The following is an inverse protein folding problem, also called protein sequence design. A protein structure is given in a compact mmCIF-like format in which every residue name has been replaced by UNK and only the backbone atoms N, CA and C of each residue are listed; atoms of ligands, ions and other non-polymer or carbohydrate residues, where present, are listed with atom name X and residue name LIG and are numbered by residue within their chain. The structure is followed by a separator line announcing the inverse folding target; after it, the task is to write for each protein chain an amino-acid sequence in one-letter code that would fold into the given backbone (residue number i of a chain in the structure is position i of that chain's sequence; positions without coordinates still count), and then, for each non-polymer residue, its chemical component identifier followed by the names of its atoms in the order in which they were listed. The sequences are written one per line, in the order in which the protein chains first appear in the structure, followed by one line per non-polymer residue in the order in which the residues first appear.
data_IF_892881353568
#
_entry.id   IF_892881353568
#
_cell.length_a   1.000
_cell.length_b   1.000
_cell.length_c   1.000
_cell.angle_alpha   90.00
_cell.angle_beta   90.00
_cell.angle_gamma   90.00
#
_symmetry.space_group_name_H-M   'P 1'
#
loop_
_entity.id
_entity.type
_entity.pdbx_description
1 polymer ?
#
# COMPACT_ATOMS: atom_id res chain seq x y z
N UNK A 1 -1.62 -14.30 -24.99
CA UNK A 1 -0.42 -15.02 -24.71
C UNK A 1 -0.05 -14.84 -22.91
N UNK A 2 -0.92 -15.39 -22.01
CA UNK A 2 -0.34 -15.21 -20.79
C UNK A 2 0.94 -16.37 -20.44
N UNK A 3 1.82 -15.02 -20.26
CA UNK A 3 3.11 -15.64 -19.61
C UNK A 3 3.26 -16.06 -18.44
N UNK A 4 2.98 -17.62 -18.25
CA UNK A 4 3.13 -18.40 -17.10
C UNK A 4 4.79 -17.98 -16.46
N UNK A 5 4.87 -17.24 -15.19
CA UNK A 5 5.93 -16.87 -14.97
C UNK A 5 6.00 -18.12 -13.70
N UNK A 6 7.53 -18.80 -14.07
CA UNK A 6 8.12 -19.48 -13.32
C UNK A 6 8.31 -19.46 -12.17
N UNK A 7 7.28 -20.08 -11.15
CA UNK A 7 7.67 -20.07 -9.84
C UNK A 7 9.05 -20.12 -9.50
N UNK A 8 9.77 -19.22 -8.65
CA UNK A 8 11.09 -19.07 -8.40
C UNK A 8 11.51 -20.01 -7.30
N UNK A 9 12.59 -20.82 -7.25
CA UNK A 9 12.82 -22.52 -6.81
C UNK A 9 13.00 -21.37 -5.04
N UNK A 10 12.79 -22.26 -3.93
CA UNK A 10 12.45 -22.16 -2.80
C UNK A 10 13.93 -21.76 -1.94
N UNK A 11 14.19 -20.56 -1.63
CA UNK A 11 15.40 -20.11 -1.59
C UNK A 11 16.47 -20.69 -0.14
N UNK A 12 17.44 -21.05 -0.15
CA UNK A 12 17.74 -21.80 0.91
C UNK A 12 18.39 -20.90 2.22
N UNK A 13 18.04 -21.48 3.42
CA UNK A 13 17.71 -21.17 4.85
C UNK A 13 18.75 -19.70 4.89
N UNK A 14 20.24 -19.68 4.87
CA UNK A 14 20.86 -18.59 4.47
C UNK A 14 20.63 -17.36 3.70
N UNK A 15 19.85 -17.63 2.87
CA UNK A 15 19.56 -16.98 1.69
C UNK A 15 17.99 -16.01 2.36
N UNK A 16 17.46 -17.10 3.46
CA UNK A 16 16.10 -16.54 3.63
C UNK A 16 16.17 -15.87 5.20
N UNK A 17 17.27 -15.80 5.90
CA UNK A 17 18.10 -15.36 6.89
C UNK A 17 18.53 -13.91 6.13
N UNK A 18 19.02 -13.88 5.11
CA UNK A 18 19.49 -12.44 4.88
C UNK A 18 18.36 -11.97 3.85
N UNK A 19 17.32 -12.11 3.47
CA UNK A 19 16.21 -12.27 3.19
C UNK A 19 15.31 -11.15 4.17
N UNK A 20 15.79 -11.10 5.47
CA UNK A 20 15.47 -10.94 6.63
C UNK A 20 16.12 -9.47 7.25
N UNK A 21 16.84 -9.47 6.73
CA UNK A 21 18.22 -8.61 7.30
C UNK A 21 17.45 -6.94 7.30
N UNK A 22 17.89 -6.46 8.46
CA UNK A 22 17.54 -5.00 9.01
C UNK A 22 18.39 -3.87 7.51
N UNK A 23 17.61 -3.10 7.06
CA UNK A 23 18.45 -2.33 5.89
C UNK A 23 18.06 -3.46 4.49
N UNK A 24 17.23 -4.19 4.33
CA UNK A 24 16.64 -3.93 2.63
C UNK A 24 15.45 -3.30 2.83
N UNK A 25 14.97 -3.19 1.90
CA UNK A 25 13.51 -2.99 1.17
C UNK A 25 12.56 -3.94 1.42
N UNK A 26 11.45 -3.77 2.08
CA UNK A 26 10.53 -5.28 2.22
C UNK A 26 10.46 -5.16 1.29
N UNK A 27 10.16 -4.60 -0.63
CA UNK A 27 9.68 -4.70 -1.46
C UNK A 27 10.51 -5.19 -2.40
N UNK A 28 11.60 -4.01 -2.86
CA UNK A 28 12.68 -4.70 -4.01
C UNK A 28 14.10 -5.08 -3.18
N UNK A 29 14.31 -5.32 -2.01
CA UNK A 29 15.12 -6.12 -1.60
C UNK A 29 16.23 -5.31 -1.69
N UNK A 30 16.40 -3.81 -2.56
CA UNK A 30 17.48 -3.22 -2.10
C UNK A 30 18.08 -2.92 -0.80
N UNK A 31 19.15 -2.30 -0.54
CA UNK A 31 19.65 -1.72 0.76
C UNK A 31 19.12 -0.55 0.79
N UNK A 32 18.67 -0.09 1.95
CA UNK A 32 17.42 1.29 1.80
C UNK A 32 17.64 1.81 3.72
N UNK A 33 18.05 2.86 4.42
CA UNK A 33 17.62 2.94 5.86
C UNK A 33 16.10 2.72 6.31
N UNK A 34 15.47 2.87 5.14
CA UNK A 34 13.54 3.15 5.38
C UNK A 34 13.03 1.66 4.97
N UNK A 35 11.93 1.27 5.79
CA UNK A 35 11.87 -0.21 5.79
C UNK A 35 11.18 -0.65 4.01
N UNK A 36 10.34 0.26 3.60
CA UNK A 36 10.28 0.30 1.69
C UNK A 36 10.75 2.30 1.70
N UNK A 37 11.81 1.87 0.46
CA UNK A 37 12.51 2.92 0.11
C UNK A 37 11.77 3.70 -1.34
N UNK A 38 12.23 4.58 -1.42
CA UNK A 38 11.38 6.17 -1.70
C UNK A 38 11.12 5.55 -3.36
N UNK A 39 12.16 4.90 -3.73
CA UNK A 39 11.76 4.19 -5.13
C UNK A 39 10.22 2.93 -5.33
N UNK A 40 10.14 2.65 -4.09
CA UNK A 40 8.82 1.74 -4.13
C UNK A 40 7.92 2.32 -3.73
N UNK A 41 7.81 3.65 -3.10
CA UNK A 41 6.51 4.55 -2.26
C UNK A 41 6.61 5.45 -3.68
N UNK A 42 7.57 5.77 -4.86
CA UNK A 42 7.00 6.48 -5.87
C UNK A 42 6.23 5.41 -6.49
N UNK A 43 6.35 4.38 -6.87
CA UNK A 43 5.87 3.47 -7.71
C UNK A 43 3.92 3.06 -6.77
N UNK A 44 4.82 2.27 -5.48
CA UNK A 44 3.30 2.16 -5.12
C UNK A 44 2.13 2.77 -4.40
N UNK A 45 2.52 3.93 -3.33
CA UNK A 45 2.11 4.71 -2.62
C UNK A 45 1.75 6.00 -3.17
N UNK A 46 1.88 6.22 -4.42
CA UNK A 46 1.39 7.83 -4.99
C UNK A 46 -0.28 7.71 -4.56
N UNK A 47 -0.91 9.35 -4.06
CA UNK A 47 -1.75 8.86 -3.34
C UNK A 47 -3.31 9.57 -4.67
N UNK A 48 -4.22 8.84 -4.25
CA UNK A 48 -5.08 8.91 -5.71
C UNK A 48 -6.51 9.96 -4.90
N UNK A 49 -6.73 10.19 -6.20
CA UNK A 49 -7.93 10.95 -5.72
C UNK A 49 -9.38 10.21 -5.10
N UNK A 50 -9.99 10.32 -3.82
CA UNK A 50 -11.10 9.08 -3.22
C UNK A 50 -11.97 10.08 -3.11
N UNK A 51 -13.11 8.91 -2.85
CA UNK A 51 -14.59 10.04 -2.89
C UNK A 51 -14.54 10.24 -0.87
N UNK A 52 -14.49 11.44 -0.48
CA UNK A 52 -14.42 11.77 0.92
C UNK A 52 -15.55 10.85 2.23
N UNK A 53 -16.66 10.44 0.89
CA UNK A 53 -17.32 9.73 2.16
C UNK A 53 -17.08 7.92 2.36
N UNK A 54 -17.03 7.54 0.80
CA UNK A 54 -16.57 6.33 0.71
C UNK A 54 -15.19 5.75 0.43
N UNK A 55 -14.12 7.01 0.39
CA UNK A 55 -12.95 6.83 -0.20
C UNK A 55 -12.60 5.80 -1.49
N UNK A 56 -13.98 5.27 -1.70
CA UNK A 56 -13.62 4.90 -3.44
C UNK A 56 -13.33 5.88 -4.56
N UNK A 57 -12.22 5.58 -5.31
CA UNK A 57 -11.20 6.16 -6.21
C UNK A 57 -12.05 6.97 -7.13
N UNK A 58 -11.94 8.03 -7.51
CA UNK A 58 -12.27 9.02 -8.35
C UNK A 58 -11.37 9.05 -9.49
N UNK A 59 -12.14 9.62 -10.64
CA UNK A 59 -11.24 10.36 -11.94
C UNK A 59 -10.02 11.44 -11.12
N UNK A 60 -9.05 11.89 -11.97
CA UNK A 60 -7.89 12.36 -11.85
C UNK A 60 -8.61 13.97 -11.86
N UNK A 61 -9.74 14.07 -12.47
CA UNK A 61 -10.39 15.45 -12.71
C UNK A 61 -11.17 16.08 -11.80
N UNK A 62 -10.97 15.30 -10.60
CA UNK A 62 -11.55 15.61 -9.28
C UNK A 62 -10.59 15.85 -8.03
N UNK A 63 -9.08 15.83 -8.53
CA UNK A 63 -8.27 16.29 -8.09
C UNK A 63 -8.30 17.91 -7.31
N UNK A 64 -8.23 17.76 -6.24
CA UNK A 64 -8.42 19.42 -5.56
C UNK A 64 -9.39 19.84 -5.37
N UNK A 65 -10.83 19.60 -5.95
CA UNK A 65 -11.80 19.75 -5.30
C UNK A 65 -11.91 19.29 -3.86
N UNK A 66 -12.56 20.48 -3.02
CA UNK A 66 -13.30 19.95 -1.91
C UNK A 66 -13.85 18.93 -1.46
N UNK A 67 -13.90 18.17 -0.56
CA UNK A 67 -14.98 17.27 -0.42
C UNK A 67 -15.53 16.36 -1.61
N UNK A 68 -14.46 15.67 -2.36
CA UNK A 68 -15.53 15.23 -3.64
C UNK A 68 -16.31 13.75 -3.42
N UNK A 69 -17.22 14.02 -3.83
CA UNK A 69 -18.16 12.47 -3.55
C UNK A 69 -18.41 11.93 -5.14
N UNK A 70 -18.25 10.38 -5.19
CA UNK A 70 -18.75 9.67 -5.86
C UNK A 70 -20.16 9.65 -6.14
N UNK A 71 -20.46 9.52 -7.45
CA UNK A 71 -22.28 9.47 -7.74
C UNK A 71 -23.00 8.18 -7.05
N UNK A 72 -22.54 7.41 -6.40
CA UNK A 72 -22.93 6.03 -5.47
C UNK A 72 -23.49 7.05 -4.25
N UNK A 73 -22.41 8.11 -3.57
CA UNK A 73 -22.30 8.43 -2.39
C UNK A 73 -23.40 9.83 -2.55
N UNK A 74 -23.99 10.35 -3.86
CA UNK A 74 -24.45 11.50 -4.00
C UNK A 74 -25.72 10.97 -3.92
N UNK A 75 -26.10 10.07 -4.67
CA UNK A 75 -27.66 9.08 -5.08
C UNK A 75 -27.87 9.02 -3.85
N UNK A 76 -27.30 8.12 -2.91
CA UNK A 76 -27.49 6.84 -1.89
C UNK A 76 -26.67 7.47 -0.98
N UNK A 77 -26.94 8.54 0.31
CA UNK A 77 -25.79 8.85 1.22
C UNK A 77 -25.56 7.57 2.25
N UNK A 78 -24.12 6.97 2.63
CA UNK A 78 -24.01 5.84 3.69
C UNK A 78 -24.03 6.78 5.04
N UNK A 79 -24.04 5.70 6.16
CA UNK A 79 -24.43 6.39 7.39
C UNK A 79 -23.09 6.92 7.78
N UNK A 80 -21.89 7.33 7.73
CA UNK A 80 -20.81 7.50 7.29
C UNK A 80 -20.77 9.32 6.47
N UNK A 81 -19.74 9.95 7.57
CA UNK A 81 -19.26 11.22 7.55
C UNK A 81 -17.88 11.19 6.33
N UNK A 82 -16.78 10.56 7.17
CA UNK A 82 -15.72 10.44 5.89
C UNK A 82 -15.32 9.58 5.72
N UNK A 83 -14.10 8.50 5.04
CA UNK A 83 -13.68 7.33 5.19
C UNK A 83 -12.02 8.07 4.58
N UNK A 84 -11.44 7.72 5.39
CA UNK A 84 -9.75 7.81 4.96
C UNK A 84 -9.01 6.36 4.07
N UNK A 85 -8.56 6.48 3.44
CA UNK A 85 -7.92 5.35 2.68
C UNK A 85 -6.26 5.66 2.24
N UNK A 86 -5.41 5.06 3.32
CA UNK A 86 -4.21 5.42 2.93
C UNK A 86 -3.33 5.03 1.84
N UNK A 87 -4.05 3.34 1.08
CA UNK A 87 -3.11 2.63 0.64
C UNK A 87 -4.57 2.01 -0.18
N UNK A 88 -4.30 1.13 -1.34
CA UNK A 88 -4.68 0.35 -1.94
C UNK A 88 -4.32 -1.05 -1.45
N UNK A 89 -5.41 -1.72 -1.34
CA UNK A 89 -5.33 -3.03 -1.10
C UNK A 89 -5.14 -3.81 -2.20
N UNK A 90 -3.32 -3.71 -2.83
CA UNK A 90 -2.93 -4.59 -4.01
C UNK A 90 -1.61 -4.73 -3.46
N UNK A 91 -1.09 -5.20 -4.52
CA UNK A 91 0.72 -5.42 -4.31
C UNK A 91 1.30 -3.67 -4.45
N UNK A 92 2.14 -3.77 -3.76
CA UNK A 92 2.78 -4.62 -2.25
C UNK A 92 1.86 -4.59 -1.00
N UNK A 93 1.46 -3.41 -1.14
CA UNK A 93 0.55 -3.68 0.70
C UNK A 93 -0.33 -4.59 0.99
N UNK A 94 -0.98 -5.23 0.18
CA UNK A 94 -1.40 -6.38 0.58
C UNK A 94 -0.60 -7.37 1.26
N UNK A 95 0.29 -8.21 0.58
CA UNK A 95 1.65 -8.37 0.95
C UNK A 95 1.97 -7.63 2.51
N UNK A 96 2.51 -6.84 3.01
CA UNK A 96 3.37 -6.20 3.48
C UNK A 96 2.15 -5.75 5.34
N UNK A 97 0.93 -5.87 4.55
CA UNK A 97 -0.41 -6.01 6.00
C UNK A 97 -0.20 -6.67 6.09
N UNK A 98 -0.29 -8.15 6.01
CA UNK A 98 -0.44 -9.37 6.11
C UNK A 98 0.91 -9.63 6.48
N UNK A 99 2.18 -9.26 6.41
CA UNK A 99 3.55 -9.38 7.26
C UNK A 99 3.23 -8.84 8.64
N UNK A 100 2.81 -7.76 8.71
CA UNK A 100 2.41 -6.96 9.82
C UNK A 100 1.40 -7.84 11.16
N UNK A 101 0.17 -8.03 10.56
CA UNK A 101 -0.25 -8.72 11.31
C UNK A 101 -0.26 -9.55 11.88
N UNK A 102 0.54 -10.53 10.80
CA UNK A 102 0.35 -12.11 11.12
C UNK A 102 1.90 -12.51 11.43
N UNK A 103 2.85 -11.82 11.25
CA UNK A 103 4.19 -12.26 11.13
C UNK A 103 4.94 -11.41 12.19
N UNK A 104 4.63 -10.49 13.26
CA UNK A 104 5.44 -9.54 14.07
C UNK A 104 6.50 -8.66 12.82
N UNK A 105 5.89 -8.06 11.77
CA UNK A 105 6.97 -7.80 10.77
C UNK A 105 6.20 -6.23 11.50
N UNK A 106 6.86 -5.71 12.53
CA UNK A 106 6.50 -4.30 13.19
C UNK A 106 7.45 -3.18 12.89
N UNK A 107 8.52 -3.21 12.38
CA UNK A 107 9.45 -2.21 11.27
C UNK A 107 8.62 -1.68 10.24
N UNK A 108 7.25 -2.27 9.82
CA UNK A 108 6.08 -1.77 9.07
C UNK A 108 5.14 -0.84 9.17
N UNK A 109 5.65 -0.27 10.52
CA UNK A 109 4.41 0.38 11.74
C UNK A 109 4.86 2.03 10.92
N UNK A 110 6.03 2.48 11.14
CA UNK A 110 5.95 3.92 10.64
C UNK A 110 5.92 4.52 9.46
N UNK A 111 5.79 3.14 8.03
CA UNK A 111 5.61 3.25 7.47
C UNK A 111 4.39 3.55 6.96
N UNK A 112 3.66 2.55 7.59
CA UNK A 112 1.65 2.28 7.41
C UNK A 112 1.17 3.59 8.03
N UNK A 113 1.79 4.08 9.44
CA UNK A 113 1.38 4.92 9.94
C UNK A 113 1.40 6.65 8.75
N UNK A 114 2.33 6.83 8.48
CA UNK A 114 3.24 7.89 7.60
C UNK A 114 2.13 8.06 6.42
N UNK A 115 1.68 7.24 5.78
CA UNK A 115 0.58 6.95 4.94
C UNK A 115 -1.26 7.38 5.21
N UNK A 116 -1.45 7.16 6.62
CA UNK A 116 -2.87 7.66 7.05
C UNK A 116 -2.93 9.09 7.07
N UNK A 117 -1.45 9.65 7.47
CA UNK A 117 -1.41 11.35 8.07
C UNK A 117 -1.31 12.28 7.04
N UNK A 118 -1.40 11.93 5.91
CA UNK A 118 -1.24 12.24 4.28
C UNK A 118 -3.16 12.85 3.59
#
# INVERSE_FOLDING_TARGET
MPQHLVAAPKPAPVERVLLRCAGQCAVCRTWSKQTVCDDCLMLYARPQPRCWTCASRLPAALIGRPQPRCGRCLQHPPPLDRTVTALDYAFPWDGLLQHFKYHQALELRESLLQRLHT
#
